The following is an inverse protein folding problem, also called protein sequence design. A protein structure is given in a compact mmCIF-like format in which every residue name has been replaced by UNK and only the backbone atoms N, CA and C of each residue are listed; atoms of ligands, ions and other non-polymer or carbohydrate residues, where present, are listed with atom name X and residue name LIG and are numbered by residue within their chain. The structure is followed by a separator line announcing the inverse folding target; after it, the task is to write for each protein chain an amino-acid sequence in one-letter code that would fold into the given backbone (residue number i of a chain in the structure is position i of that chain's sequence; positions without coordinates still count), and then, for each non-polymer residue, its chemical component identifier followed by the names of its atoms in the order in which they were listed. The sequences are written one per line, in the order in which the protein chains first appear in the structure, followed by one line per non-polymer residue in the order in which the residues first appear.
data_IF_849611470745
#
_entry.id   IF_849611470745
#
_cell.length_a   1.000
_cell.length_b   1.000
_cell.length_c   1.000
_cell.angle_alpha   90.00
_cell.angle_beta   90.00
_cell.angle_gamma   90.00
#
_symmetry.space_group_name_H-M   'P 1'
#
loop_
_entity.id
_entity.type
_entity.pdbx_description
1 polymer ?
#
# COMPACT_ATOMS: atom_id res chain seq x y z
N UNK A 1 -10.93 -9.78 -5.17
CA UNK A 1 -8.97 -9.54 -5.23
C UNK A 1 -8.80 -8.31 -5.77
N UNK A 2 -7.49 -7.58 -5.29
CA UNK A 2 -7.38 -6.39 -5.64
C UNK A 2 -6.77 -6.15 -6.27
N UNK A 3 -5.97 -7.44 -7.52
CA UNK A 3 -5.43 -7.40 -8.33
C UNK A 3 -5.57 -8.78 -9.24
N UNK A 4 -6.92 -8.65 -10.08
CA UNK A 4 -6.98 -9.91 -10.97
C UNK A 4 -5.50 -10.45 -11.56
N UNK A 5 -5.16 -11.64 -11.65
CA UNK A 5 -4.04 -12.41 -12.35
C UNK A 5 -4.93 -13.46 -13.35
N UNK A 6 -3.61 -13.28 -14.56
CA UNK A 6 -4.01 -14.57 -15.40
C UNK A 6 -3.45 -15.41 -15.25
N UNK A 7 -4.22 -16.63 -15.90
CA UNK A 7 -3.51 -17.93 -15.47
C UNK A 7 -2.34 -18.04 -15.32
N UNK A 8 -1.16 -17.24 -16.23
CA UNK A 8 0.13 -17.72 -16.69
C UNK A 8 0.93 -16.75 -15.21
N UNK A 9 -0.02 -16.16 -13.76
CA UNK A 9 0.53 -15.64 -13.09
C UNK A 9 0.77 -14.08 -13.11
N UNK A 10 1.02 -13.79 -14.79
CA UNK A 10 0.93 -11.87 -14.96
C UNK A 10 -0.60 -11.23 -14.78
N UNK A 11 -0.59 -9.81 -14.38
CA UNK A 11 -1.57 -9.06 -14.36
C UNK A 11 -1.96 -8.83 -15.78
N UNK A 12 -3.90 -9.12 -15.92
CA UNK A 12 -4.62 -8.68 -16.59
C UNK A 12 -3.90 -6.83 -17.31
N UNK A 13 -3.61 -6.87 -18.05
CA UNK A 13 -3.23 -5.63 -18.90
C UNK A 13 -4.88 -5.06 -19.19
N UNK A 14 -5.06 -4.43 -18.77
CA UNK A 14 -6.72 -3.66 -18.82
C UNK A 14 -6.18 -2.73 -19.37
N UNK A 15 -5.95 -2.65 -21.03
CA UNK A 15 -5.68 -1.02 -21.80
C UNK A 15 -6.78 -0.39 -22.07
N UNK A 16 -7.55 -0.71 -21.84
CA UNK A 16 -8.83 0.14 -21.91
C UNK A 16 -8.64 1.48 -20.96
N UNK A 17 -8.22 2.52 -21.77
CA UNK A 17 -8.45 3.92 -21.42
C UNK A 17 -10.03 4.67 -20.98
N UNK A 18 -10.88 3.39 -20.65
CA UNK A 18 -11.97 3.99 -19.79
C UNK A 18 -12.10 3.07 -18.38
N UNK A 19 -11.28 2.98 -17.76
CA UNK A 19 -11.15 2.97 -15.91
C UNK A 19 -12.23 3.93 -16.01
N UNK A 20 -13.88 4.31 -15.84
CA UNK A 20 -14.28 4.76 -14.66
C UNK A 20 -14.30 3.96 -13.78
N UNK A 21 -12.76 4.36 -12.54
CA UNK A 21 -12.51 3.71 -11.57
C UNK A 21 -13.78 3.86 -10.54
N UNK A 22 -14.47 2.82 -9.98
CA UNK A 22 -15.64 2.83 -9.04
C UNK A 22 -15.60 3.41 -7.82
N UNK A 23 -16.20 4.45 -7.71
CA UNK A 23 -16.48 5.36 -6.42
C UNK A 23 -15.68 4.44 -4.83
N UNK A 24 -15.22 3.51 -5.01
CA UNK A 24 -14.50 2.17 -3.85
C UNK A 24 -12.96 2.57 -4.22
N UNK A 25 -12.28 3.44 -5.43
CA UNK A 25 -10.74 3.09 -4.88
C UNK A 25 -10.54 4.57 -4.04
N UNK A 26 -11.00 5.58 -3.87
CA UNK A 26 -10.78 6.17 -2.94
C UNK A 26 -10.86 6.11 -1.11
N UNK A 27 -12.05 5.39 -1.17
CA UNK A 27 -12.67 4.68 -0.23
C UNK A 27 -11.15 3.65 0.21
N UNK A 28 -10.96 2.54 -0.42
CA UNK A 28 -9.78 1.51 -0.32
C UNK A 28 -8.67 2.75 0.16
N UNK A 29 -8.30 3.52 -0.69
CA UNK A 29 -6.54 4.32 -0.28
C UNK A 29 -6.41 4.81 0.81
N UNK A 30 -7.78 5.19 1.44
CA UNK A 30 -7.95 6.13 2.75
C UNK A 30 -8.22 4.74 3.81
N UNK A 31 -8.48 3.59 3.46
CA UNK A 31 -8.24 2.65 4.38
C UNK A 31 -6.62 2.23 4.54
N UNK A 32 -6.49 1.68 3.81
CA UNK A 32 -4.81 1.45 3.36
C UNK A 32 -4.18 2.42 3.85
N UNK A 33 -4.41 3.75 3.90
CA UNK A 33 -3.03 5.18 4.45
C UNK A 33 -3.55 4.89 6.12
N UNK A 34 -4.59 4.39 6.45
CA UNK A 34 -5.34 4.72 7.69
C UNK A 34 -4.64 3.14 8.38
N UNK A 35 -4.51 1.67 7.73
CA UNK A 35 -3.81 0.52 8.26
C UNK A 35 -2.21 0.67 8.65
N UNK A 36 -1.90 1.74 7.28
CA UNK A 36 -0.39 2.18 7.12
C UNK A 36 0.08 2.70 8.07
N UNK A 37 -0.58 4.04 8.60
CA UNK A 37 -0.33 4.74 9.54
C UNK A 37 -0.32 3.81 10.71
N UNK A 38 -1.56 3.38 11.59
CA UNK A 38 -1.41 2.65 12.59
C UNK A 38 -0.29 1.93 12.62
N UNK A 39 0.22 0.98 11.38
CA UNK A 39 1.43 0.12 11.63
C UNK A 39 2.44 0.96 11.50
N UNK A 40 2.96 2.22 10.80
CA UNK A 40 4.08 2.75 11.04
C UNK A 40 4.31 2.96 12.14
N UNK A 41 3.48 3.64 13.22
CA UNK A 41 3.69 4.05 14.24
C UNK A 41 4.51 2.60 15.40
N UNK A 42 3.34 1.42 15.67
CA UNK A 42 4.37 0.57 16.17
C UNK A 42 5.35 -0.30 15.67
N UNK A 43 5.66 -0.19 14.23
CA UNK A 43 6.96 -0.39 13.97
C UNK A 43 7.83 0.01 14.72
N UNK A 44 8.95 -0.56 14.96
CA UNK A 44 10.39 -0.49 15.61
C UNK A 44 11.32 0.95 14.23
N UNK A 45 12.09 1.80 14.84
CA UNK A 45 12.63 2.85 14.36
C UNK A 45 13.69 1.79 13.63
N UNK A 46 14.06 0.94 14.04
CA UNK A 46 15.36 0.08 13.29
C UNK A 46 14.54 -1.19 12.41
N UNK A 47 13.37 -1.09 12.34
CA UNK A 47 12.36 -1.62 11.39
C UNK A 47 12.87 -1.40 9.91
N UNK A 48 13.74 -2.86 8.94
CA UNK A 48 13.51 -2.66 7.35
C UNK A 48 12.54 -2.27 6.75
N UNK A 49 11.42 -2.75 7.30
CA UNK A 49 10.17 -2.53 6.97
C UNK A 49 9.67 -0.76 6.91
N UNK A 50 9.96 -0.34 7.81
CA UNK A 50 9.53 1.26 7.93
C UNK A 50 9.60 2.18 7.09
N UNK A 51 11.07 1.72 6.53
CA UNK A 51 11.11 3.28 4.90
C UNK A 51 10.51 2.44 3.84
N UNK A 52 10.44 1.47 4.05
CA UNK A 52 9.55 1.26 2.67
C UNK A 52 7.95 1.30 3.00
N UNK A 53 7.52 1.21 3.85
CA UNK A 53 6.06 2.05 4.14
C UNK A 53 5.85 3.22 4.17
N UNK A 54 6.82 3.87 4.96
CA UNK A 54 7.33 5.67 5.10
C UNK A 54 6.64 6.17 3.26
N UNK A 55 7.63 5.51 1.77
CA UNK A 55 7.54 5.97 0.89
C UNK A 55 6.48 5.35 0.22
N UNK A 56 5.71 4.12 0.77
CA UNK A 56 4.60 4.22 0.14
C UNK A 56 3.09 4.92 0.71
N UNK A 57 3.49 5.42 1.93
CA UNK A 57 2.42 6.28 2.77
C UNK A 57 2.31 7.76 2.02
N UNK A 58 3.44 8.47 1.76
CA UNK A 58 3.80 9.64 1.21
C UNK A 58 3.50 9.69 -0.38
N UNK A 59 2.99 8.62 -1.03
CA UNK A 59 2.53 8.60 -2.71
C UNK A 59 1.16 8.68 -2.29
N UNK A 60 1.08 8.02 -1.34
CA UNK A 60 -0.55 7.26 -1.21
C UNK A 60 -1.67 8.72 -0.80
N UNK A 61 -0.61 9.23 0.31
CA UNK A 61 -1.63 11.09 1.10
C UNK A 61 -1.15 11.48 -0.37
N UNK A 62 -0.09 11.44 -1.27
CA UNK A 62 -0.19 12.69 -2.29
C UNK A 62 -1.37 12.28 -3.52
N UNK A 63 -1.73 10.88 -3.62
CA UNK A 63 -2.60 10.52 -4.80
C UNK A 63 -3.85 10.32 -4.40
N UNK A 64 -4.21 10.49 -2.89
CA UNK A 64 -5.60 10.97 -2.45
C UNK A 64 -5.95 11.90 -2.55
N UNK A 65 -5.15 12.89 -2.19
CA UNK A 65 -5.18 14.42 -2.55
C UNK A 65 -5.71 14.86 -3.56
N UNK A 66 -5.02 14.22 -5.05
CA UNK A 66 -5.72 14.43 -5.87
C UNK A 66 -7.32 13.84 -6.66
N UNK A 67 -7.14 12.69 -5.93
CA UNK A 67 -8.79 11.94 -5.76
C UNK A 67 -9.92 13.03 -5.47
N UNK A 68 -9.27 13.53 -4.15
CA UNK A 68 -10.49 14.53 -3.93
C UNK A 68 -10.57 15.78 -4.51
N UNK A 69 -9.42 15.85 -5.39
CA UNK A 69 -9.65 17.53 -6.09
C UNK A 69 -11.01 17.28 -7.36
N UNK A 70 -10.46 15.90 -7.93
CA UNK A 70 -11.32 14.96 -8.77
C UNK A 70 -12.81 14.85 -7.95
N UNK A 71 -12.80 14.45 -6.93
CA UNK A 71 -14.44 14.27 -6.42
C UNK A 71 -14.93 15.99 -6.65
N UNK A 72 -13.87 17.06 -6.46
CA UNK A 72 -14.59 18.57 -6.01
C UNK A 72 -14.66 19.01 -7.09
N UNK A 73 -14.22 18.62 -8.38
CA UNK A 73 -14.42 19.55 -9.89
C UNK A 73 -16.12 19.01 -10.24
N UNK A 74 -16.53 17.92 -9.53
CA UNK A 74 -17.71 17.53 -10.41
C UNK A 74 -18.89 17.74 -8.65
N UNK A 75 -18.47 18.00 -7.60
CA UNK A 75 -19.26 18.44 -6.79
C UNK A 75 -19.25 19.72 -6.07
N UNK A 76 -18.47 20.83 -6.72
CA UNK A 76 -18.00 21.91 -6.14
C UNK A 76 -17.68 21.96 -4.30
N UNK A 77 -17.98 20.59 -3.45
CA UNK A 77 -17.55 20.52 -2.24
C UNK A 77 -16.67 20.43 -2.07
N UNK A 78 -15.14 21.95 -1.61
CA UNK A 78 -14.03 21.96 -1.22
C UNK A 78 -14.02 21.20 0.11
N UNK A 79 -14.80 21.08 0.93
CA UNK A 79 -14.89 20.46 2.90
C UNK A 79 -13.65 19.49 3.05
N UNK A 80 -14.30 18.50 1.54
CA UNK A 80 -13.05 17.31 2.06
C UNK A 80 -11.54 17.63 1.42
N UNK A 81 -11.40 18.56 0.64
CA UNK A 81 -10.13 19.02 0.11
C UNK A 81 -9.19 19.31 1.11
N UNK A 82 -10.08 20.48 2.09
CA UNK A 82 -9.59 20.99 3.23
C UNK A 82 -9.04 20.15 4.09
N UNK A 83 -10.34 19.40 4.67
CA UNK A 83 -10.16 18.08 5.60
C UNK A 83 -8.88 17.57 5.67
N UNK A 84 -9.22 16.67 4.11
CA UNK A 84 -7.96 15.56 4.26
C UNK A 84 -6.33 16.29 4.25
N UNK A 85 -6.45 17.73 3.52
CA UNK A 85 -5.40 18.56 3.25
C UNK A 85 -4.12 18.99 4.85
N UNK A 86 -5.19 18.87 5.70
CA UNK A 86 -4.98 19.22 7.12
C UNK A 86 -4.92 17.61 7.59
N UNK A 87 -5.20 16.43 7.88
CA UNK A 87 -4.72 15.50 7.90
C UNK A 87 -3.63 15.00 7.67
N UNK A 88 -3.87 15.30 6.12
CA UNK A 88 -2.11 14.46 5.39
C UNK A 88 -0.97 15.22 5.44
N UNK A 89 -1.08 16.11 5.37
CA UNK A 89 -0.19 17.25 5.17
C UNK A 89 -0.85 18.72 6.13
N UNK A 90 -0.10 18.63 7.49
CA UNK A 90 -0.51 19.50 8.34
C UNK A 90 0.29 20.49 8.49
N UNK A 91 -0.36 21.67 9.00
CA UNK A 91 0.19 22.61 8.52
C UNK A 91 1.44 23.51 9.58
N UNK A 92 1.70 22.07 11.07
CA UNK A 92 2.42 22.30 12.04
C UNK A 92 3.68 21.27 11.34
N UNK A 93 3.78 20.62 10.28
CA UNK A 93 4.67 19.47 9.95
C UNK A 93 5.78 20.72 9.37
N UNK A 94 7.04 21.39 9.55
CA UNK A 94 8.06 22.24 8.98
C UNK A 94 8.62 21.09 7.97
N UNK A 95 8.73 19.90 7.50
CA UNK A 95 8.85 19.45 6.42
C UNK A 95 8.61 20.39 5.00
N UNK A 96 10.27 20.71 4.34
CA UNK A 96 9.59 21.66 3.10
C UNK A 96 9.50 20.12 2.19
N UNK A 97 8.94 19.19 2.06
CA UNK A 97 8.30 18.52 1.08
C UNK A 97 6.33 18.95 1.04
N UNK A 98 6.17 18.62 2.71
CA UNK A 98 4.89 19.30 3.16
C UNK A 98 4.55 20.43 3.00
N UNK A 99 4.83 21.24 3.29
CA UNK A 99 5.04 22.82 3.00
C UNK A 99 4.45 23.27 1.32
N UNK A 100 6.03 22.35 0.78
CA UNK A 100 5.69 22.98 -0.80
C UNK A 100 4.58 22.14 -1.29
N UNK A 101 4.20 21.34 -1.33
CA UNK A 101 2.78 20.28 -1.81
C UNK A 101 1.91 21.25 -1.29
N UNK A 102 1.45 21.49 0.40
CA UNK A 102 0.62 22.25 0.70
C UNK A 102 -0.03 23.58 -0.25
N UNK A 103 1.64 24.11 -0.29
CA UNK A 103 1.36 25.65 -0.68
C UNK A 103 0.67 25.75 -2.13
N UNK A 104 1.30 24.50 -3.21
CA UNK A 104 0.81 24.51 -4.65
C UNK A 104 -0.63 23.83 -4.47
N UNK A 105 -0.66 23.26 -3.76
CA UNK A 105 -2.43 22.22 -3.46
C UNK A 105 -3.09 23.68 -3.07
N UNK A 106 -2.80 24.19 -2.18
CA UNK A 106 -3.88 25.62 -2.12
C UNK A 106 -3.98 26.38 -2.79
N UNK A 107 -2.54 26.80 -3.71
CA UNK A 107 -3.16 27.83 -5.12
C UNK A 107 -3.66 27.14 -5.87
N UNK A 108 -3.82 25.83 -6.58
CA UNK A 108 -4.89 25.43 -7.11
C UNK A 108 -6.09 25.54 -6.37
N UNK A 109 -6.07 25.25 -5.66
CA UNK A 109 -7.54 24.74 -5.13
C UNK A 109 -8.25 26.79 -5.16
N UNK A 110 -7.52 27.71 -5.00
CA UNK A 110 -7.87 29.33 -4.82
C UNK A 110 -7.93 29.59 -6.49
N UNK A 111 -7.42 29.37 -6.74
CA UNK A 111 -7.92 29.08 -8.64
C UNK A 111 -8.29 28.28 -9.06
N UNK A 112 -9.61 28.55 -9.10
CA UNK A 112 -10.79 27.55 -9.28
C UNK A 112 -10.90 26.79 -11.10
N UNK A 113 -10.60 28.18 -11.45
CA UNK A 113 -10.34 28.00 -13.33
C UNK A 113 -9.08 27.02 -13.77
N UNK A 114 -8.48 27.17 -13.24
CA UNK A 114 -6.95 26.16 -12.96
C UNK A 114 -7.48 24.55 -12.96
N UNK A 115 -8.43 24.46 -11.97
CA UNK A 115 -8.68 22.91 -11.23
C UNK A 115 -8.72 22.11 -12.81
N UNK A 116 -9.90 22.40 -13.89
CA UNK A 116 -9.97 21.52 -14.67
C UNK A 116 -8.99 21.55 -15.63
N UNK A 117 -8.57 22.72 -15.64
CA UNK A 117 -7.33 22.51 -16.19
C UNK A 117 -6.15 21.18 -16.12
N UNK A 118 -5.69 21.79 -14.76
CA UNK A 118 -4.94 20.80 -13.79
C UNK A 118 -5.10 19.19 -14.68
N UNK A 119 -6.71 19.14 -14.25
CA UNK A 119 -7.17 17.78 -14.09
C UNK A 119 -6.85 16.85 -15.40
N UNK A 120 -7.33 18.13 -16.52
CA UNK A 120 -7.44 17.60 -17.60
C UNK A 120 -5.57 17.09 -18.27
N UNK A 121 -5.46 18.64 -18.30
CA UNK A 121 -3.66 18.35 -18.85
C UNK A 121 -2.24 17.52 -18.25
N UNK A 122 -2.89 17.31 -16.80
CA UNK A 122 -1.84 16.88 -15.92
C UNK A 122 -2.00 15.33 -15.39
N UNK A 123 -3.36 15.34 -14.45
CA UNK A 123 -4.02 14.52 -13.50
C UNK A 123 -4.11 13.02 -14.24
N UNK A 124 -5.45 13.73 -14.98
CA UNK A 124 -5.97 12.14 -15.53
C UNK A 124 -4.92 11.73 -17.07
N UNK A 125 -4.37 12.52 -17.28
CA UNK A 125 -2.63 11.97 -18.36
C UNK A 125 -1.67 10.77 -17.72
N UNK A 126 -1.87 11.58 -16.39
CA UNK A 126 -0.71 10.59 -15.28
C UNK A 126 -1.34 9.44 -14.25
N UNK A 127 -2.69 9.58 -14.04
CA UNK A 127 -3.13 9.04 -13.04
C UNK A 127 -2.78 7.33 -13.30
N UNK A 128 -3.22 6.68 -14.39
CA UNK A 128 -2.57 5.50 -14.81
C UNK A 128 -1.54 4.77 -14.01
N UNK A 129 -0.32 5.87 -14.56
CA UNK A 129 1.38 5.37 -14.30
C UNK A 129 1.49 5.43 -12.61
N UNK A 130 0.53 6.58 -11.89
CA UNK A 130 1.08 7.15 -10.67
C UNK A 130 0.43 6.11 -9.75
N UNK A 131 -0.83 5.40 -10.17
CA UNK A 131 -1.53 4.35 -9.75
C UNK A 131 -0.72 2.81 -9.68
N UNK A 132 -0.11 2.99 -10.95
CA UNK A 132 0.82 1.61 -11.50
C UNK A 132 2.40 1.89 -9.91
N UNK A 133 2.48 3.10 -10.34
CA UNK A 133 3.60 3.35 -8.89
C UNK A 133 3.54 3.07 -7.95
N UNK A 134 1.83 3.39 -7.58
CA UNK A 134 1.89 3.07 -5.82
C UNK A 134 1.51 1.53 -5.76
N UNK A 135 1.04 0.74 -7.09
CA UNK A 135 1.22 -0.49 -6.69
C UNK A 135 2.10 -1.30 -6.99
N UNK A 136 3.17 -0.62 -7.85
CA UNK A 136 4.75 -1.19 -7.31
C UNK A 136 5.10 -0.86 -5.67
N UNK A 137 5.12 0.41 -5.28
CA UNK A 137 5.47 0.65 -3.66
C UNK A 137 4.53 -0.16 -3.12
N UNK A 138 3.77 -0.82 -3.10
CA UNK A 138 3.12 -1.67 -2.23
C UNK A 138 3.67 -3.22 -2.62
N UNK A 139 4.03 -3.42 -3.64
CA UNK A 139 4.92 -5.08 -3.98
C UNK A 139 6.24 -4.71 -2.91
N UNK A 140 7.51 -3.67 -3.44
CA UNK A 140 8.39 -3.33 -2.45
C UNK A 140 7.71 -3.59 -0.80
N UNK A 141 6.86 -2.92 -0.34
CA UNK A 141 6.07 -3.39 0.88
C UNK A 141 6.14 -4.78 1.10
N UNK A 142 5.40 -5.51 -0.06
CA UNK A 142 4.86 -7.00 0.03
C UNK A 142 6.41 -8.14 0.67
N UNK A 143 7.63 -7.49 -0.75
CA UNK A 143 8.97 -8.21 -0.30
C UNK A 143 9.64 -8.20 0.55
N UNK A 144 9.34 -7.00 1.30
CA UNK A 144 9.86 -6.91 2.98
C UNK A 144 9.28 -7.94 3.87
N UNK A 145 7.76 -8.44 3.94
CA UNK A 145 6.96 -9.05 4.58
C UNK A 145 7.73 -10.54 4.85
N UNK A 146 8.08 -11.23 3.93
CA UNK A 146 8.78 -12.73 4.63
C UNK A 146 10.24 -12.34 5.69
N UNK A 147 11.00 -11.19 5.10
CA UNK A 147 12.42 -11.22 6.37
C UNK A 147 12.05 -10.48 7.35
N UNK A 148 10.55 -9.61 7.46
CA UNK A 148 10.18 -9.35 8.66
C UNK A 148 9.69 -10.05 9.76
N UNK A 149 8.63 -11.03 8.98
CA UNK A 149 8.50 -11.90 9.62
C UNK A 149 9.38 -13.07 10.48
N UNK A 150 10.19 -13.23 9.47
CA UNK A 150 11.49 -14.11 9.74
C UNK A 150 12.34 -13.80 10.65
N UNK A 151 12.70 -12.69 11.20
CA UNK A 151 14.07 -11.87 12.04
C UNK A 151 12.98 -11.61 13.16
N UNK A 152 11.48 -12.20 13.76
CA UNK A 152 11.09 -12.03 15.09
C UNK A 152 10.62 -13.80 15.01
N UNK A 153 10.94 -14.88 14.63
CA UNK A 153 11.30 -16.28 15.13
C UNK A 153 12.06 -16.19 16.15
N UNK A 154 10.83 -16.92 17.30
CA UNK A 154 11.95 -17.14 18.45
C UNK A 154 11.82 -16.46 19.84
N UNK A 155 11.05 -15.06 19.24
CA UNK A 155 11.14 -13.30 20.26
C UNK A 155 9.59 -14.04 20.71
N UNK A 156 9.40 -13.31 21.47
CA UNK A 156 8.02 -13.22 22.50
C UNK A 156 6.84 -12.70 21.49
N UNK A 157 7.57 -12.05 20.17
CA UNK A 157 6.53 -10.81 19.30
C UNK A 157 5.95 -11.99 18.19
N UNK A 158 6.77 -13.26 18.09
CA UNK A 158 6.47 -14.59 16.80
C UNK A 158 4.84 -14.74 16.68
N UNK A 159 4.61 -14.08 18.29
CA UNK A 159 2.95 -14.79 18.36
C UNK A 159 2.09 -13.93 17.34
N UNK A 160 2.71 -12.51 17.30
CA UNK A 160 1.43 -11.41 16.54
C UNK A 160 2.44 -12.27 14.63
N UNK A 161 3.44 -12.26 14.36
CA UNK A 161 3.66 -13.08 12.79
C UNK A 161 3.17 -14.48 13.07
N UNK A 162 2.29 -15.00 14.07
CA UNK A 162 1.62 -16.23 13.80
C UNK A 162 0.27 -16.07 13.43
N UNK A 163 -0.43 -15.01 13.94
CA UNK A 163 -1.81 -14.41 14.05
C UNK A 163 -2.21 -13.82 11.96
N UNK A 164 -1.07 -12.96 11.76
CA UNK A 164 -0.88 -12.24 10.29
C UNK A 164 -0.65 -13.84 9.37
N UNK A 165 0.26 -14.71 9.64
CA UNK A 165 0.58 -16.08 8.69
C UNK A 165 -0.86 -16.68 8.53
N UNK A 166 -1.40 -16.93 9.78
CA UNK A 166 -2.90 -17.47 9.73
C UNK A 166 -3.69 -16.67 8.64
N UNK A 167 -4.03 -15.47 9.05
CA UNK A 167 -5.10 -14.63 8.17
C UNK A 167 -4.56 -13.97 6.80
N UNK A 168 -2.97 -14.73 6.27
CA UNK A 168 -2.99 -14.74 4.82
C UNK A 168 -3.90 -15.84 3.57
N UNK A 169 -4.10 -16.88 4.77
CA UNK A 169 -4.54 -18.38 4.66
C UNK A 169 -3.67 -18.85 3.50
N UNK A 170 -2.46 -18.32 2.81
CA UNK A 170 -1.84 -19.07 1.54
C UNK A 170 -1.21 -20.40 1.94
N UNK A 171 -0.92 -21.26 1.27
CA UNK A 171 0.15 -22.23 1.45
C UNK A 171 1.73 -22.50 1.62
N UNK A 172 1.85 -20.52 1.12
CA UNK A 172 3.15 -20.35 1.70
C UNK A 172 3.17 -19.91 3.31
N UNK A 173 2.25 -19.62 3.19
CA UNK A 173 2.19 -18.92 4.90
C UNK A 173 1.94 -20.05 5.57
N UNK A 174 1.00 -21.26 5.31
CA UNK A 174 0.85 -22.51 6.31
C UNK A 174 2.74 -23.06 6.47
N UNK A 175 2.98 -23.39 4.88
CA UNK A 175 4.27 -23.46 5.42
C UNK A 175 5.44 -23.41 6.17
N UNK A 176 5.27 -21.70 6.37
CA UNK A 176 6.27 -20.94 7.22
C UNK A 176 5.96 -20.90 8.41
N UNK A 177 4.48 -21.27 8.84
CA UNK A 177 4.19 -21.65 10.18
C UNK A 177 4.13 -22.40 10.61
N UNK A 178 4.13 -23.30 10.22
CA UNK A 178 4.38 -24.95 10.29
C UNK A 178 6.12 -25.44 10.54
N UNK A 179 7.11 -24.98 9.46
CA UNK A 179 8.39 -24.97 9.74
C UNK A 179 9.06 -24.22 10.57
N UNK A 180 8.56 -23.16 11.08
CA UNK A 180 8.74 -22.56 12.26
C UNK A 180 8.26 -22.05 13.53
N UNK A 181 7.67 -23.26 13.73
CA UNK A 181 6.84 -23.48 14.88
C UNK A 181 7.61 -23.73 15.87
N UNK A 182 7.48 -23.13 17.36
CA UNK A 182 8.11 -23.51 18.12
C UNK A 182 9.52 -23.00 17.82
N UNK A 183 10.21 -22.61 17.13
CA UNK A 183 11.51 -22.23 16.77
C UNK A 183 11.93 -21.19 17.24
N UNK A 184 13.55 -21.03 18.32
CA UNK A 184 14.05 -20.16 18.62
C UNK A 184 15.07 -19.00 17.64
N UNK A 185 14.95 -19.24 16.32
CA UNK A 185 15.71 -18.71 15.44
C UNK A 185 15.66 -19.66 13.98
N UNK A 186 15.01 -18.39 12.93
CA UNK A 186 15.15 -18.57 11.28
C UNK A 186 16.61 -19.04 11.07
N UNK A 187 17.26 -19.94 10.73
CA UNK A 187 18.60 -20.56 10.06
C UNK A 187 17.99 -20.83 8.42
N UNK A 188 19.07 -20.51 7.59
CA UNK A 188 19.28 -20.75 6.42
C UNK A 188 18.79 -21.99 5.72
N UNK A 189 19.06 -23.42 6.73
CA UNK A 189 18.26 -24.61 5.90
C UNK A 189 16.80 -24.42 6.12
N UNK A 190 16.09 -23.46 7.27
CA UNK A 190 14.79 -23.48 7.27
C UNK A 190 14.06 -22.58 6.13
N UNK A 191 14.62 -21.38 5.47
CA UNK A 191 14.38 -21.12 4.35
C UNK A 191 14.37 -21.91 3.31
N UNK A 192 15.89 -22.71 3.10
CA UNK A 192 15.63 -23.42 2.06
C UNK A 192 14.62 -24.89 1.77
N UNK A 193 14.34 -25.28 3.23
CA UNK A 193 13.20 -25.79 3.35
C UNK A 193 11.57 -25.96 3.36
N UNK A 194 11.62 -24.88 3.59
CA UNK A 194 10.24 -23.51 3.24
C UNK A 194 10.26 -23.57 1.79
N UNK A 195 10.92 -23.50 0.82
CA UNK A 195 11.38 -23.10 -0.62
C UNK A 195 10.66 -24.74 -1.22
N UNK A 196 11.70 -25.36 -0.44
CA UNK A 196 11.72 -27.07 -1.13
C UNK A 196 10.37 -27.64 -0.76
N UNK A 197 9.76 -27.32 0.14
CA UNK A 197 8.35 -27.51 0.41
C UNK A 197 7.34 -27.29 -0.60
N UNK A 198 7.45 -25.69 -0.38
CA UNK A 198 5.91 -24.79 -0.93
C UNK A 198 6.36 -25.00 -2.39
N UNK A 199 8.16 -25.50 -3.61
CA UNK A 199 8.12 -26.09 -4.86
C UNK A 199 7.57 -27.25 -4.99
N UNK A 200 7.43 -28.38 -4.17
CA UNK A 200 7.30 -29.44 -4.18
C UNK A 200 5.70 -29.93 -4.20
N UNK A 201 4.88 -28.96 -3.15
CA UNK A 201 3.70 -29.15 -3.09
C UNK A 201 2.45 -28.22 -4.14
N UNK A 202 1.78 -29.25 -5.10
CA UNK A 202 1.15 -28.46 -5.77
C UNK A 202 -0.10 -27.94 -4.88
N UNK A 203 -0.74 -27.05 -5.28
CA UNK A 203 -1.80 -26.17 -4.53
C UNK A 203 -2.74 -27.25 -3.44
N UNK A 204 -3.29 -26.61 -2.47
CA UNK A 204 -4.18 -27.84 -1.61
C UNK A 204 -5.12 -27.22 -2.39
N UNK A 205 -6.18 -28.10 -2.76
CA UNK A 205 -7.26 -28.16 -4.03
C UNK A 205 -8.34 -27.41 -2.63
N UNK A 206 -8.02 -26.60 -1.34
CA UNK A 206 -9.11 -26.03 -0.84
C UNK A 206 -9.32 -24.43 -1.28
N UNK A 207 -8.76 -24.34 -2.66
CA UNK A 207 -8.51 -23.07 -3.30
C UNK A 207 -9.52 -22.77 -4.73
N UNK A 208 -10.01 -23.92 -4.60
CA UNK A 208 -11.18 -23.65 -5.65
C UNK A 208 -12.83 -23.52 -5.31
#
# INVERSE_FOLDING_TARGET
MLFPKTEDGNFVENTSSNLSLPSDWQNQLEILITVGDDLFLRLDDSSRYKPHLHKYLSEARRVIMHLYLESFSSTGDCTPCFTKLNQYFPASDPTDKVQDFRLRFLKLLASGHKINRYLNERWFTAKSDVLKELQYLAFDIVEQLPEVLLDKVGSNEWVYNDVILLRFNTLLALIIRQQLFGKSICTEKDIFEIMHTYNSQSCPSQLI
#
